data_IF_173513835533
#
_entry.id   IF_173513835533
#
_cell.length_a   1.000
_cell.length_b   1.000
_cell.length_c   1.000
_cell.angle_alpha   90.00
_cell.angle_beta   90.00
_cell.angle_gamma   90.00
#
_symmetry.space_group_name_H-M   'P 1'
#
loop_
_entity.id
_entity.type
_entity.pdbx_description
1 polymer ?
#
# COMPACT_ATOMS: atom_id res chain seq x y z
N UNK A 1 5.74 -4.06 12.64
CA UNK A 1 5.90 -2.89 12.48
C UNK A 1 4.79 -2.19 11.56
N UNK A 2 3.49 -1.26 12.52
CA UNK A 2 2.77 -0.48 11.31
C UNK A 2 2.95 0.83 11.51
N UNK A 3 3.40 2.08 10.19
CA UNK A 3 3.96 2.87 9.89
C UNK A 3 2.44 3.69 8.97
N UNK A 4 2.47 4.81 9.09
CA UNK A 4 1.84 5.62 7.87
C UNK A 4 2.50 5.64 6.29
N UNK A 5 1.77 5.32 5.23
CA UNK A 5 2.29 5.58 4.19
C UNK A 5 3.10 7.01 3.91
N UNK A 6 2.99 7.87 4.70
CA UNK A 6 3.23 9.48 4.89
C UNK A 6 4.94 9.34 5.69
N UNK A 7 4.66 8.50 6.98
CA UNK A 7 5.83 8.42 7.37
C UNK A 7 7.31 7.47 7.06
N UNK A 8 6.59 6.70 5.76
CA UNK A 8 7.91 5.81 4.92
C UNK A 8 9.01 6.49 5.11
N UNK A 9 9.08 7.50 4.28
CA UNK A 9 10.62 8.36 3.51
C UNK A 9 11.31 8.17 4.88
N UNK A 10 10.78 9.09 6.07
CA UNK A 10 11.59 9.66 7.13
C UNK A 10 11.94 8.31 7.74
N UNK A 11 11.05 7.32 7.98
CA UNK A 11 11.45 6.19 8.50
C UNK A 11 12.67 5.50 8.03
N UNK A 12 12.97 5.34 6.60
CA UNK A 12 13.84 4.55 5.84
C UNK A 12 15.41 4.38 6.86
N UNK A 13 15.69 5.46 6.90
CA UNK A 13 17.49 4.86 7.64
C UNK A 13 17.13 3.94 8.75
N UNK A 14 16.22 4.32 9.81
CA UNK A 14 15.66 3.09 10.39
C UNK A 14 15.44 1.97 9.91
N UNK A 15 14.86 1.37 8.88
CA UNK A 15 14.37 0.03 8.70
C UNK A 15 15.73 -0.08 8.07
N UNK A 16 16.59 0.56 7.49
CA UNK A 16 18.06 0.24 6.92
C UNK A 16 18.96 -0.65 7.81
N UNK A 17 18.71 0.29 9.48
CA UNK A 17 19.40 0.22 10.03
C UNK A 17 18.88 -1.48 11.31
N UNK A 18 17.88 -2.15 11.07
CA UNK A 18 17.14 -3.15 11.23
C UNK A 18 17.37 -4.30 10.36
N UNK A 19 18.58 -5.15 10.72
CA UNK A 19 18.63 -6.35 9.97
C UNK A 19 18.00 -7.54 9.94
N UNK A 20 17.30 -7.55 11.11
CA UNK A 20 16.58 -8.89 11.46
C UNK A 20 14.56 -8.13 11.16
N UNK A 21 15.02 -6.92 10.44
CA UNK A 21 13.26 -6.41 10.10
C UNK A 21 12.55 -7.52 8.51
N UNK A 22 11.48 -8.30 8.80
CA UNK A 22 11.86 -9.32 7.52
C UNK A 22 9.92 -8.50 7.23
N UNK A 23 9.13 -8.32 8.05
CA UNK A 23 7.89 -7.92 7.68
C UNK A 23 7.34 -6.22 8.23
N UNK A 24 7.00 -5.59 7.54
CA UNK A 24 6.61 -4.15 7.57
C UNK A 24 5.44 -4.01 7.34
N UNK A 25 4.28 -3.46 8.09
CA UNK A 25 2.91 -3.31 7.94
C UNK A 25 2.90 -1.65 7.51
N UNK A 26 2.03 -1.01 6.60
CA UNK A 26 1.91 0.03 6.00
C UNK A 26 0.86 0.27 6.28
N UNK A 27 0.14 1.43 7.05
CA UNK A 27 -1.02 1.72 7.12
C UNK A 27 -1.42 2.65 5.43
N UNK A 28 -2.16 2.82 4.82
CA UNK A 28 -2.84 3.68 3.55
C UNK A 28 -4.02 3.56 4.16
N UNK A 29 -4.49 4.91 4.40
CA UNK A 29 -5.35 5.47 4.42
C UNK A 29 -6.03 6.79 3.53
N UNK A 30 -7.02 7.04 3.29
CA UNK A 30 -7.78 7.99 2.37
C UNK A 30 -7.76 9.86 3.23
N UNK A 31 -6.76 10.55 2.29
CA UNK A 31 -6.22 11.70 2.99
C UNK A 31 -7.67 13.02 2.19
N UNK A 32 -8.38 13.88 3.14
CA UNK A 32 -8.69 14.76 2.76
C UNK A 32 -8.08 15.75 2.14
N UNK A 33 -8.51 16.17 0.85
CA UNK A 33 -7.52 17.28 0.32
C UNK A 33 -8.65 18.58 0.76
N UNK A 34 -8.14 19.66 1.42
CA UNK A 34 -9.01 20.58 1.72
C UNK A 34 -9.00 21.80 0.59
N UNK A 35 -9.04 21.01 -0.63
CA UNK A 35 -9.65 22.50 -1.22
C UNK A 35 -11.36 22.73 -1.24
N UNK A 36 -11.61 23.57 -0.94
CA UNK A 36 -12.56 24.14 -1.24
C UNK A 36 -14.15 23.62 -1.56
N UNK A 37 -15.04 22.62 -0.91
CA UNK A 37 -16.23 22.23 -1.08
C UNK A 37 -16.24 20.99 -1.86
N UNK A 38 -16.63 19.74 -0.84
CA UNK A 38 -16.87 18.59 -1.23
C UNK A 38 -15.63 17.46 -2.59
N UNK A 39 -14.46 17.67 -1.81
CA UNK A 39 -13.23 16.78 -1.71
C UNK A 39 -13.60 15.33 -1.35
N UNK A 40 -13.66 14.68 -2.09
CA UNK A 40 -14.20 12.61 -1.98
C UNK A 40 -13.06 12.61 -0.70
N UNK A 41 -12.80 11.97 0.21
CA UNK A 41 -11.60 11.36 0.74
C UNK A 41 -10.88 10.75 -0.38
N UNK A 42 -9.88 10.68 -1.05
CA UNK A 42 -8.98 9.82 -1.56
C UNK A 42 -7.83 9.29 -1.30
N UNK A 43 -7.58 8.01 -1.52
CA UNK A 43 -6.21 7.30 -1.49
C UNK A 43 -4.80 7.95 -1.57
N UNK A 44 -4.04 8.28 -1.53
CA UNK A 44 -2.95 8.62 -2.18
C UNK A 44 -1.66 8.11 -2.64
N UNK A 45 -2.46 7.40 -3.78
CA UNK A 45 -1.79 6.31 -4.31
C UNK A 45 -0.46 6.48 -5.01
N UNK A 46 -0.38 7.46 -5.46
CA UNK A 46 0.95 8.15 -5.95
C UNK A 46 2.39 7.87 -4.99
N UNK A 47 1.84 7.83 -3.69
CA UNK A 47 3.36 7.35 -2.73
C UNK A 47 3.54 6.35 -2.69
N UNK A 48 2.78 5.40 -2.84
CA UNK A 48 3.45 3.78 -3.20
C UNK A 48 4.87 3.43 -3.71
N UNK A 49 4.88 4.95 -5.10
CA UNK A 49 6.52 4.82 -5.58
C UNK A 49 7.50 4.63 -4.72
N UNK A 50 7.16 5.07 -3.38
CA UNK A 50 7.94 5.12 -2.85
C UNK A 50 8.49 3.81 -1.87
N UNK A 51 7.74 2.68 -2.00
CA UNK A 51 7.63 1.77 -1.87
C UNK A 51 9.13 0.54 -2.20
N UNK A 52 9.84 1.43 -3.55
CA UNK A 52 11.35 1.29 -4.36
C UNK A 52 11.96 1.53 -3.30
N UNK A 53 12.08 2.24 -2.86
CA UNK A 53 12.87 3.02 -1.22
C UNK A 53 13.42 1.75 -0.76
N UNK A 54 12.73 0.63 -0.29
CA UNK A 54 12.66 -0.37 0.39
C UNK A 54 13.41 -1.77 0.23
N UNK A 55 13.18 -1.80 -1.48
CA UNK A 55 14.25 -2.51 -2.40
C UNK A 55 15.88 -3.02 -1.35
N UNK A 56 16.77 -1.56 -1.29
CA UNK A 56 17.61 -1.83 0.15
C UNK A 56 17.66 -2.64 1.05
N UNK A 57 16.79 -2.75 1.90
CA UNK A 57 16.44 -3.49 3.05
C UNK A 57 16.92 -4.86 2.59
N UNK A 58 18.00 -5.42 3.24
CA UNK A 58 18.53 -6.79 2.92
C UNK A 58 17.36 -7.72 4.02
N UNK A 59 16.84 -7.28 4.83
CA UNK A 59 16.16 -8.36 6.24
C UNK A 59 14.29 -8.40 5.60
N UNK A 60 14.25 -7.46 4.61
CA UNK A 60 12.98 -7.34 4.41
C UNK A 60 12.51 -7.92 3.14
N UNK A 61 11.31 -9.08 3.81
CA UNK A 61 10.76 -9.97 3.03
C UNK A 61 9.05 -9.64 2.53
N UNK A 62 8.59 -9.07 3.33
CA UNK A 62 7.30 -8.69 2.86
C UNK A 62 6.90 -7.38 3.52
N UNK A 63 6.21 -6.31 2.57
CA UNK A 63 5.41 -5.42 2.67
C UNK A 63 3.83 -5.91 2.97
N UNK A 64 2.91 -5.32 3.89
CA UNK A 64 1.50 -5.27 4.10
C UNK A 64 1.22 -4.21 3.75
N UNK A 65 0.55 -3.94 3.06
CA UNK A 65 -0.19 -2.56 3.22
C UNK A 65 -1.80 -2.85 3.36
N UNK A 66 -1.70 -2.47 4.44
CA UNK A 66 -3.33 -2.24 5.30
C UNK A 66 -4.13 -1.10 4.75
N UNK A 67 -4.72 -0.98 4.16
CA UNK A 67 -6.08 -0.29 3.13
C UNK A 67 -7.15 0.11 4.35
N UNK A 68 -7.43 1.37 4.22
CA UNK A 68 -8.68 1.59 5.10
C UNK A 68 -9.09 3.18 3.99
N UNK A 69 -10.32 3.05 4.21
CA UNK A 69 -11.27 4.26 3.60
C UNK A 69 -11.27 5.69 4.14
N UNK A 70 -10.30 5.88 5.08
CA UNK A 70 -10.75 7.15 6.01
C UNK A 70 -9.23 6.52 7.07
N UNK A 71 -9.30 7.81 8.00
CA UNK A 71 -8.83 7.69 9.34
C UNK A 71 -9.93 6.70 10.60
N UNK A 72 -8.95 6.40 11.43
CA UNK A 72 -9.62 5.17 12.26
C UNK A 72 -11.06 5.67 12.55
N UNK A 73 -11.42 6.44 12.65
CA UNK A 73 -12.27 7.24 13.39
C UNK A 73 -13.70 7.07 12.19
N UNK A 74 -13.47 7.03 10.87
CA UNK A 74 -14.21 7.29 9.98
C UNK A 74 -13.87 6.18 8.70
N UNK A 75 -14.48 5.00 9.18
CA UNK A 75 -14.52 3.35 8.61
C UNK A 75 -15.21 3.53 7.32
N UNK A 76 -14.67 4.19 5.79
CA UNK A 76 -15.29 4.08 4.64
C UNK A 76 -14.46 2.88 3.73
N UNK A 77 -15.42 1.80 3.59
CA UNK A 77 -14.67 0.81 3.04
C UNK A 77 -14.14 0.95 1.91
N UNK A 78 -12.82 0.57 1.43
CA UNK A 78 -12.21 0.56 0.02
C UNK A 78 -12.92 -0.11 -1.06
N UNK A 79 -12.47 0.41 -1.97
CA UNK A 79 -13.93 0.44 -3.71
C UNK A 79 -12.94 -0.59 -4.59
N UNK A 80 -13.80 -1.17 -5.60
CA UNK A 80 -13.30 -1.99 -6.69
C UNK A 80 -12.48 -0.68 -7.25
N UNK A 81 -12.61 0.67 -7.61
CA UNK A 81 -12.02 1.62 -7.95
C UNK A 81 -10.65 1.72 -7.52
N UNK A 82 -10.71 2.01 -6.32
CA UNK A 82 -9.96 1.96 -5.07
C UNK A 82 -8.43 1.14 -5.64
N UNK A 83 -9.42 -0.31 -5.78
CA UNK A 83 -8.35 -1.67 -6.30
C UNK A 83 -7.10 -1.05 -7.23
N UNK A 84 -8.28 -0.78 -8.48
CA UNK A 84 -7.64 -0.81 -10.07
C UNK A 84 -6.80 0.91 -9.49
N UNK A 85 -7.06 1.43 -8.95
CA UNK A 85 -6.10 2.81 -8.58
C UNK A 85 -4.83 2.17 -7.82
N UNK A 86 -4.79 1.22 -7.00
CA UNK A 86 -3.79 0.85 -6.22
C UNK A 86 -2.71 -0.26 -7.16
N UNK A 87 -3.16 -1.31 -7.93
CA UNK A 87 -2.70 -1.56 -8.90
C UNK A 87 -2.11 -0.97 -9.76
N UNK A 88 -2.78 -0.25 -10.65
CA UNK A 88 -1.91 1.34 -11.36
C UNK A 88 -1.19 1.46 -10.65
N UNK A 89 -0.76 2.03 -9.38
CA UNK A 89 0.13 2.76 -8.75
C UNK A 89 1.32 1.78 -8.30
N UNK A 90 0.84 0.13 -8.38
CA UNK A 90 2.13 -0.58 -8.32
C UNK A 90 2.80 -1.20 -9.22
N UNK A 91 2.13 -0.86 -10.84
CA UNK A 91 2.41 -0.84 -12.25
C UNK A 91 3.66 -0.76 -12.38
N UNK A 92 4.34 0.49 -11.84
CA UNK A 92 5.78 1.18 -12.14
C UNK A 92 6.99 0.14 -11.26
N UNK A 93 6.44 -0.74 -10.35
CA UNK A 93 7.50 -1.35 -9.64
C UNK A 93 7.44 -2.70 -9.99
N UNK A 94 7.18 -3.04 -10.92
CA UNK A 94 6.91 -4.94 -11.91
C UNK A 94 8.21 -4.89 -12.35
N UNK A 95 9.19 -3.76 -12.33
CA UNK A 95 10.45 -4.82 -12.98
C UNK A 95 11.72 -4.17 -11.95
N UNK A 96 11.23 -3.95 -10.26
CA UNK A 96 11.97 -3.81 -9.33
C UNK A 96 12.26 -5.40 -8.71
N UNK A 97 13.18 -5.44 -7.98
CA UNK A 97 13.28 -6.85 -7.26
C UNK A 97 12.74 -6.31 -5.75
N UNK A 98 11.59 -6.75 -5.49
CA UNK A 98 10.89 -6.18 -4.16
C UNK A 98 10.51 -7.26 -3.13
N UNK A 99 10.00 -6.82 -2.29
CA UNK A 99 9.75 -7.74 -1.28
C UNK A 99 8.62 -7.88 -1.66
N UNK A 100 7.67 -9.09 -0.85
CA UNK A 100 6.32 -9.63 -1.61
C UNK A 100 5.71 -8.58 -0.75
N UNK A 101 4.30 -8.14 -1.48
CA UNK A 101 3.50 -7.22 -1.24
C UNK A 101 2.19 -7.82 -1.00
N UNK A 102 1.74 -7.95 0.23
CA UNK A 102 0.24 -7.97 0.45
C UNK A 102 -0.45 -6.73 1.27
N UNK A 103 -1.55 -7.41 0.32
CA UNK A 103 -2.40 -6.01 0.41
C UNK A 103 -3.72 -6.83 1.13
N UNK A 104 -4.35 -5.94 2.44
CA UNK A 104 -5.63 -6.22 3.09
C UNK A 104 -6.41 -4.68 3.44
N UNK A 105 -7.68 -4.94 3.51
CA UNK A 105 -8.67 -4.10 3.49
C UNK A 105 -9.71 -4.23 2.62
N UNK A 106 -9.42 -4.47 1.37
CA UNK A 106 -10.52 -4.90 -0.14
C UNK A 106 -11.26 -5.93 1.03
N UNK A 107 -12.82 -5.97 0.50
CA UNK A 107 -13.95 -7.16 0.05
C UNK A 107 -13.34 -8.07 -0.63
N UNK A 108 -14.24 -9.16 -0.54
CA UNK A 108 -14.02 -10.42 -1.64
C UNK A 108 -14.67 -9.66 -3.13
N UNK A 109 -16.14 -8.86 -2.70
CA UNK A 109 -16.90 -8.84 -3.55
C UNK A 109 -16.19 -7.42 -4.78
N UNK A 110 -15.87 -6.69 -4.14
CA UNK A 110 -14.77 -5.52 -4.85
C UNK A 110 -13.65 -6.29 -5.64
N UNK A 111 -13.09 -7.22 -5.79
CA UNK A 111 -11.87 -7.78 -6.43
C UNK A 111 -12.92 -8.68 -7.43
N UNK A 112 -13.86 -8.85 -7.43
CA UNK A 112 -14.44 -10.28 -8.46
C UNK A 112 -14.15 -9.74 -9.84
N UNK A 113 -14.28 -8.62 -10.17
CA UNK A 113 -14.65 -7.47 -10.96
C UNK A 113 -12.65 -7.14 -11.75
N UNK A 114 -11.91 -7.15 -10.72
CA UNK A 114 -10.15 -6.50 -11.01
C UNK A 114 -9.65 -7.48 -11.46
N UNK A 115 -9.38 -7.27 -12.62
CA UNK A 115 -8.40 -8.04 -13.43
C UNK A 115 -6.99 -7.79 -12.78
N UNK A 116 -6.07 -8.81 -11.72
CA UNK A 116 -5.38 -8.44 -11.38
C UNK A 116 -4.28 -8.59 -12.11
N UNK A 117 -3.54 -8.17 -12.94
CA UNK A 117 -2.89 -8.60 -13.73
C UNK A 117 -1.15 -8.78 -12.52
N UNK A 118 -0.76 -9.48 -12.10
CA UNK A 118 0.50 -9.96 -11.21
C UNK A 118 1.63 -9.53 -11.78
N UNK A 119 2.02 -8.50 -11.32
CA UNK A 119 3.81 -7.74 -11.14
C UNK A 119 4.52 -9.53 -11.21
N UNK A 120 5.51 -8.66 -12.60
CA UNK A 120 6.71 -9.34 -12.70
C UNK A 120 7.58 -9.19 -11.19
N UNK A 121 8.29 -9.97 -10.86
CA UNK A 121 9.16 -9.05 -9.59
C UNK A 121 8.98 -9.05 -8.18
N UNK A 122 7.55 -9.60 -8.03
CA UNK A 122 7.41 -9.77 -6.69
C UNK A 122 5.94 -10.18 -6.71
N UNK A 123 5.69 -11.18 -5.78
CA UNK A 123 3.85 -11.86 -5.05
C UNK A 123 3.44 -10.08 -4.95
N UNK A 124 2.38 -10.67 -5.13
CA UNK A 124 0.79 -9.58 -4.52
C UNK A 124 -0.15 -10.60 -4.12
N UNK A 125 -0.52 -10.49 -3.10
CA UNK A 125 -1.66 -10.94 -2.49
C UNK A 125 -2.66 -10.63 -1.53
N UNK A 126 -4.52 -10.45 -1.82
CA UNK A 126 -5.22 -10.11 -1.20
C UNK A 126 -5.70 -11.12 -0.23
N UNK A 127 -5.47 -10.58 0.93
CA UNK A 127 -6.24 -11.13 2.21
C UNK A 127 -7.24 -9.88 2.71
N UNK A 128 -8.69 -11.10 2.64
CA UNK A 128 -9.93 -10.78 2.77
C UNK A 128 -10.24 -10.64 4.00
N UNK A 129 -10.77 -9.57 4.08
CA UNK A 129 -11.14 -9.70 5.83
C UNK A 129 -13.29 -10.39 6.10
#
# INVERSE_FOLDING_TARGET
>A
MGISLLALQTLLPVFRALPKLEDLAISVYAVHTEALGAATPRIPWHQLTHLSSLAPCPGLKTIRLVVSGGPIECHFPPTAEDARDLLAALSPLRNTVMPDIMIEGFSREDMRDVNILYPEGFTLAFLYA
#
